data_IF_517923871329
#
_entry.id   IF_517923871329
#
_cell.length_a   1.000
_cell.length_b   1.000
_cell.length_c   1.000
_cell.angle_alpha   90.00
_cell.angle_beta   90.00
_cell.angle_gamma   90.00
#
_symmetry.space_group_name_H-M   'P 1'
#
loop_
_entity.id
_entity.type
_entity.pdbx_description
1 polymer ?
#
# COMPACT_ATOMS: atom_id res chain seq x y z
N UNK A 1 30.76 6.56 48.81
CA UNK A 1 30.99 5.32 49.39
C UNK A 1 30.21 4.63 50.02
N UNK A 2 29.32 3.67 49.77
CA UNK A 2 28.97 2.37 50.26
C UNK A 2 29.13 0.94 49.36
N UNK A 3 29.54 -0.07 49.86
CA UNK A 3 30.26 -1.45 49.30
C UNK A 3 28.79 -1.86 48.54
N UNK A 4 28.99 -2.52 47.27
CA UNK A 4 28.34 -3.52 46.66
C UNK A 4 28.61 -4.92 47.32
N UNK A 5 28.13 -6.02 47.70
CA UNK A 5 27.93 -7.02 48.00
C UNK A 5 27.25 -8.04 46.69
N UNK A 6 28.33 -8.87 45.86
CA UNK A 6 27.98 -9.81 45.29
C UNK A 6 27.48 -11.24 45.54
N UNK A 7 26.62 -11.54 45.33
CA UNK A 7 25.93 -13.20 45.78
C UNK A 7 26.92 -13.62 44.35
N UNK A 8 27.39 -14.88 44.69
CA UNK A 8 27.95 -15.92 43.70
C UNK A 8 27.07 -16.75 43.66
N UNK A 9 26.60 -17.52 42.49
CA UNK A 9 26.08 -18.96 42.02
C UNK A 9 27.02 -19.21 41.45
N UNK A 10 27.00 -20.70 41.89
CA UNK A 10 27.88 -21.53 41.25
C UNK A 10 27.53 -21.88 40.09
N UNK A 11 28.23 -22.58 38.80
CA UNK A 11 27.97 -22.92 37.48
C UNK A 11 27.15 -23.99 37.77
N UNK A 12 26.18 -24.41 37.13
CA UNK A 12 25.64 -25.76 37.27
C UNK A 12 25.85 -26.09 36.19
N UNK A 13 26.34 -27.51 35.21
CA UNK A 13 26.80 -27.64 33.99
C UNK A 13 25.52 -27.59 33.07
N UNK A 14 25.21 -26.96 31.87
CA UNK A 14 24.79 -27.17 30.77
C UNK A 14 23.93 -28.57 30.26
N UNK A 15 22.55 -29.06 30.27
CA UNK A 15 22.26 -30.66 30.15
C UNK A 15 22.98 -30.54 28.23
N UNK A 16 22.85 -31.54 27.99
CA UNK A 16 23.35 -32.12 26.44
C UNK A 16 22.43 -31.52 25.63
N UNK A 17 23.21 -31.14 24.38
CA UNK A 17 22.27 -30.82 22.98
C UNK A 17 21.94 -31.95 22.40
N UNK A 18 20.64 -32.42 22.44
CA UNK A 18 20.62 -33.61 21.07
C UNK A 18 21.49 -33.30 19.80
N UNK A 19 22.60 -34.08 19.44
CA UNK A 19 23.08 -34.19 18.08
C UNK A 19 22.06 -34.14 17.09
N UNK A 20 21.14 -33.24 16.01
CA UNK A 20 20.23 -33.84 15.16
C UNK A 20 21.25 -32.38 14.08
N UNK A 21 22.32 -33.45 13.51
CA UNK A 21 23.07 -33.39 11.97
C UNK A 21 21.78 -32.19 11.21
N UNK A 22 21.93 -31.35 10.69
CA UNK A 22 20.68 -30.96 9.74
C UNK A 22 22.01 -31.48 8.45
N UNK A 23 20.93 -32.42 7.95
CA UNK A 23 21.17 -32.63 6.42
C UNK A 23 20.96 -31.57 5.76
N UNK A 24 22.05 -31.18 5.21
CA UNK A 24 21.89 -30.33 3.98
C UNK A 24 21.65 -30.82 2.94
N UNK A 25 20.42 -30.52 2.12
CA UNK A 25 20.10 -31.14 0.76
C UNK A 25 21.05 -30.73 -0.42
N UNK A 26 21.97 -31.29 -0.54
CA UNK A 26 23.44 -31.11 -1.30
C UNK A 26 23.78 -32.21 -1.85
N UNK A 27 23.67 -33.39 -2.21
CA UNK A 27 24.68 -34.33 -2.85
C UNK A 27 23.79 -35.33 -3.97
N UNK A 28 24.03 -34.79 -5.08
CA UNK A 28 23.74 -35.79 -6.61
C UNK A 28 25.18 -36.87 -6.44
N UNK A 29 24.47 -38.34 -6.69
CA UNK A 29 25.64 -39.33 -6.34
C UNK A 29 26.82 -38.98 -7.70
N UNK A 30 27.92 -39.71 -7.95
CA UNK A 30 28.22 -39.09 -9.57
C UNK A 30 28.14 -40.58 -10.34
N UNK A 31 28.10 -40.09 -11.57
CA UNK A 31 28.20 -41.08 -12.47
C UNK A 31 29.42 -41.87 -12.88
N UNK A 32 29.81 -43.10 -12.99
CA UNK A 32 31.09 -43.06 -13.35
C UNK A 32 31.07 -43.56 -14.68
N UNK A 33 32.05 -42.82 -15.70
CA UNK A 33 31.81 -43.33 -17.12
C UNK A 33 32.07 -44.74 -17.34
N UNK A 34 31.82 -44.81 -18.62
CA UNK A 34 32.17 -45.57 -19.56
C UNK A 34 31.58 -46.50 -20.66
N UNK A 35 31.80 -47.12 -22.11
CA UNK A 35 32.21 -46.07 -23.28
C UNK A 35 30.71 -46.48 -24.18
N UNK A 36 31.63 -45.76 -25.32
CA UNK A 36 30.39 -44.97 -26.49
C UNK A 36 30.22 -46.48 -27.19
N UNK A 37 28.73 -46.03 -28.01
CA UNK A 37 28.29 -46.46 -29.03
C UNK A 37 27.04 -45.21 -29.93
N UNK A 38 27.23 -45.44 -30.71
CA UNK A 38 26.63 -44.27 -32.10
C UNK A 38 24.83 -44.00 -31.88
N UNK A 39 24.47 -43.15 -32.27
CA UNK A 39 22.91 -42.53 -32.88
C UNK A 39 21.85 -43.00 -33.22
N UNK A 40 21.07 -42.28 -32.28
CA UNK A 40 19.64 -42.86 -33.16
C UNK A 40 18.62 -41.05 -33.18
N UNK A 41 18.54 -40.52 -34.30
CA UNK A 41 17.53 -39.52 -34.17
C UNK A 41 16.53 -39.47 -33.83
N UNK A 42 15.30 -38.44 -32.95
CA UNK A 42 14.56 -38.21 -32.75
C UNK A 42 13.91 -38.42 -31.33
N UNK A 43 14.22 -37.51 -30.47
CA UNK A 43 13.25 -37.20 -29.20
C UNK A 43 12.51 -35.44 -29.68
N UNK A 44 11.39 -35.41 -30.08
CA UNK A 44 11.12 -34.12 -30.45
C UNK A 44 10.74 -33.73 -28.48
N UNK A 45 11.34 -32.80 -28.21
CA UNK A 45 11.07 -31.83 -27.28
C UNK A 45 9.90 -31.79 -26.78
N UNK A 46 9.19 -31.92 -25.82
CA UNK A 46 7.76 -31.61 -25.32
C UNK A 46 7.55 -30.24 -25.37
N UNK A 47 6.52 -30.15 -26.32
CA UNK A 47 5.83 -28.55 -26.49
C UNK A 47 5.64 -27.79 -25.07
N UNK A 48 6.22 -27.15 -24.94
CA UNK A 48 6.20 -25.97 -23.43
C UNK A 48 4.98 -25.36 -24.74
N UNK A 49 3.81 -24.94 -24.71
CA UNK A 49 2.94 -24.28 -25.02
C UNK A 49 1.26 -24.30 -24.70
N UNK A 50 1.05 -25.28 -23.56
CA UNK A 50 -0.64 -25.41 -22.95
C UNK A 50 -0.54 -24.14 -21.98
N UNK A 51 -0.11 -23.65 -21.56
CA UNK A 51 0.01 -22.74 -19.81
C UNK A 51 -0.01 -21.43 -19.82
N UNK A 52 0.18 -21.11 -21.12
CA UNK A 52 0.70 -19.64 -20.96
C UNK A 52 -0.61 -18.88 -20.98
N UNK A 53 -0.49 -17.94 -20.11
CA UNK A 53 -1.64 -17.21 -19.35
C UNK A 53 -1.83 -16.16 -20.70
N UNK A 54 -2.91 -15.75 -21.53
CA UNK A 54 -2.84 -14.75 -22.24
C UNK A 54 -3.55 -13.46 -22.10
N UNK A 55 -2.84 -12.72 -22.12
CA UNK A 55 -2.73 -10.80 -21.65
C UNK A 55 -4.14 -10.75 -21.75
N UNK A 56 -4.86 -10.85 -22.81
CA UNK A 56 -6.43 -10.20 -22.92
C UNK A 56 -7.35 -10.85 -21.81
N UNK A 57 -7.51 -12.08 -21.74
CA UNK A 57 -7.58 -12.48 -20.34
C UNK A 57 -7.67 -11.96 -19.02
N UNK A 58 -6.04 -11.34 -19.22
CA UNK A 58 -5.81 -10.64 -17.90
C UNK A 58 -6.76 -8.99 -18.01
N UNK A 59 -6.37 -8.49 -19.37
CA UNK A 59 -6.72 -7.19 -19.25
C UNK A 59 -7.80 -7.14 -18.91
N UNK A 60 -9.46 -8.33 -18.87
CA UNK A 60 -10.65 -8.45 -18.82
C UNK A 60 -10.46 -8.25 -17.19
N UNK A 61 -9.63 -8.52 -16.33
CA UNK A 61 -9.67 -8.54 -15.05
C UNK A 61 -8.68 -8.97 -14.23
N UNK A 62 -7.93 -7.79 -14.40
CA UNK A 62 -6.38 -7.81 -13.93
C UNK A 62 -6.53 -8.33 -12.61
N UNK A 63 -7.22 -7.90 -11.61
CA UNK A 63 -7.55 -7.95 -9.59
C UNK A 63 -7.43 -9.38 -9.45
N UNK A 64 -8.60 -9.72 -10.08
CA UNK A 64 -8.55 -11.67 -10.42
C UNK A 64 -8.09 -12.20 -10.75
N UNK A 65 -6.82 -11.63 -11.84
CA UNK A 65 -5.83 -12.34 -12.46
C UNK A 65 -4.35 -12.71 -11.26
N UNK A 66 -4.30 -11.87 -10.51
CA UNK A 66 -3.51 -11.31 -9.75
C UNK A 66 -4.35 -12.13 -8.42
N UNK A 67 -5.15 -12.15 -7.81
CA UNK A 67 -5.90 -13.15 -6.87
C UNK A 67 -5.98 -14.23 -7.45
N UNK A 68 -5.66 -15.36 -8.37
CA UNK A 68 -5.63 -16.17 -8.72
C UNK A 68 -4.08 -17.01 -7.88
N UNK A 69 -2.94 -15.97 -9.13
CA UNK A 69 -2.03 -15.91 -8.80
C UNK A 69 -0.82 -16.16 -7.09
N UNK A 70 -2.13 -14.63 -6.55
CA UNK A 70 -1.66 -15.02 -5.05
C UNK A 70 -2.08 -16.45 -4.43
N UNK A 71 -3.22 -16.87 -5.03
CA UNK A 71 -4.28 -18.01 -4.29
C UNK A 71 -3.23 -19.29 -4.48
N UNK A 72 -2.76 -19.71 -5.53
CA UNK A 72 -1.10 -20.51 -6.45
C UNK A 72 0.00 -20.51 -5.47
N UNK A 73 0.50 -18.86 -5.31
CA UNK A 73 1.61 -19.11 -4.39
C UNK A 73 1.60 -19.07 -3.11
N UNK A 74 0.43 -18.55 -2.08
CA UNK A 74 0.07 -18.40 -0.75
C UNK A 74 -0.02 -19.93 -0.32
N UNK A 75 -0.87 -20.82 -1.30
CA UNK A 75 -0.89 -22.09 -1.05
C UNK A 75 0.01 -22.92 -0.81
N UNK A 76 0.94 -22.96 -1.39
CA UNK A 76 2.28 -23.40 -1.64
C UNK A 76 3.04 -23.17 -0.46
N UNK A 77 3.02 -21.26 -0.34
CA UNK A 77 3.82 -20.91 1.35
C UNK A 77 3.58 -21.29 2.39
N UNK A 78 1.86 -21.85 2.65
CA UNK A 78 1.63 -22.46 3.82
C UNK A 78 1.83 -23.67 3.95
N UNK A 79 1.93 -24.39 2.70
CA UNK A 79 2.06 -25.86 3.11
C UNK A 79 3.51 -26.16 2.96
N UNK A 80 4.21 -25.20 3.11
CA UNK A 80 6.25 -25.21 3.07
C UNK A 80 6.11 -24.77 4.66
N UNK A 81 5.38 -23.99 5.31
CA UNK A 81 5.22 -23.48 6.49
C UNK A 81 4.59 -25.04 7.50
N UNK A 82 3.87 -25.80 7.18
CA UNK A 82 3.29 -26.58 7.50
C UNK A 82 4.40 -27.44 7.95
N UNK A 83 5.11 -27.90 6.60
CA UNK A 83 6.46 -28.93 6.21
C UNK A 83 7.42 -28.74 7.87
N UNK A 84 7.52 -27.41 8.21
CA UNK A 84 8.52 -26.60 9.25
C UNK A 84 7.73 -26.62 10.23
N UNK A 85 6.48 -26.61 10.95
CA UNK A 85 5.81 -26.60 12.10
C UNK A 85 4.15 -26.08 11.98
N UNK A 86 3.66 -27.00 12.12
CA UNK A 86 1.78 -26.87 12.01
C UNK A 86 1.20 -25.68 13.06
N UNK A 87 2.03 -25.04 13.97
CA UNK A 87 1.85 -23.83 14.99
C UNK A 87 1.80 -22.96 13.89
N UNK A 88 3.29 -23.00 13.66
CA UNK A 88 3.82 -21.53 12.66
C UNK A 88 2.80 -21.77 10.82
N UNK A 89 2.61 -22.65 10.98
CA UNK A 89 1.52 -22.57 9.40
C UNK A 89 0.21 -22.06 9.88
N UNK A 90 -0.49 -22.81 10.71
CA UNK A 90 -2.05 -22.20 11.24
C UNK A 90 -2.00 -20.58 12.11
N UNK A 91 -0.71 -20.48 12.39
CA UNK A 91 -0.79 -19.01 13.60
C UNK A 91 -0.39 -17.82 13.25
N UNK A 92 0.66 -18.27 12.03
CA UNK A 92 1.35 -17.44 11.49
C UNK A 92 1.20 -16.86 9.63
N UNK A 93 1.66 -18.00 9.28
CA UNK A 93 1.47 -18.37 7.94
C UNK A 93 0.07 -17.82 7.47
N UNK A 94 -1.05 -18.69 7.70
CA UNK A 94 -2.46 -18.99 7.12
C UNK A 94 -3.10 -17.29 7.67
N UNK A 95 -2.86 -16.63 8.81
CA UNK A 95 -3.28 -15.18 8.66
C UNK A 95 -2.26 -14.21 8.02
N UNK A 96 -1.48 -14.75 7.49
CA UNK A 96 -0.50 -13.47 6.49
C UNK A 96 -1.22 -14.23 4.73
N UNK A 97 -1.13 -14.96 4.68
CA UNK A 97 -2.36 -15.57 3.57
C UNK A 97 -3.45 -14.63 3.29
N UNK A 98 -4.73 -15.32 4.23
CA UNK A 98 -5.80 -14.94 4.54
C UNK A 98 -5.45 -13.25 4.39
N UNK A 99 -4.43 -12.37 5.25
CA UNK A 99 -4.87 -10.99 4.89
C UNK A 99 -4.40 -10.58 3.25
N UNK A 100 -3.52 -10.75 2.85
CA UNK A 100 -3.09 -11.00 1.42
C UNK A 100 -4.26 -11.20 0.60
N UNK A 101 -4.85 -12.45 0.66
CA UNK A 101 -5.93 -12.91 -0.67
C UNK A 101 -7.14 -11.89 -0.19
N UNK A 102 -7.96 -11.48 0.70
CA UNK A 102 -8.48 -10.52 0.77
C UNK A 102 -8.69 -9.23 0.85
N UNK A 103 -8.03 -8.57 0.16
CA UNK A 103 -7.31 -7.20 0.04
C UNK A 103 -7.75 -6.52 -0.63
N UNK A 104 -8.33 -5.26 -0.62
CA UNK A 104 -8.09 -3.81 -1.67
C UNK A 104 -8.36 -3.83 -3.00
N UNK A 105 -8.22 -2.97 -3.37
CA UNK A 105 -8.81 -2.44 -5.21
C UNK A 105 -7.68 -2.85 -5.92
N UNK A 106 -6.25 -4.03 -5.85
CA UNK A 106 -5.40 -4.31 -5.85
C UNK A 106 -4.75 -3.60 -7.04
N UNK A 107 -4.32 -1.94 -6.66
CA UNK A 107 -3.63 -0.53 -7.35
C UNK A 107 -2.20 -1.20 -7.89
N UNK A 108 -1.74 -1.34 -6.81
CA UNK A 108 -0.18 -1.48 -7.16
C UNK A 108 0.18 -2.86 -8.68
N UNK A 109 -0.45 -3.91 -8.40
CA UNK A 109 -0.80 -5.17 -9.50
C UNK A 109 -0.76 -4.59 -10.67
N UNK A 110 -2.27 -3.17 -10.80
CA UNK A 110 -2.60 -2.82 -12.09
C UNK A 110 -1.92 -1.51 -12.51
N UNK A 111 -1.28 -1.10 -11.55
CA UNK A 111 -0.44 0.11 -12.53
C UNK A 111 0.66 -0.62 -12.78
N UNK A 112 1.29 -1.59 -12.51
CA UNK A 112 2.21 -2.54 -13.43
C UNK A 112 1.99 -3.12 -14.37
N UNK A 113 0.69 -3.73 -14.44
CA UNK A 113 -0.52 -4.26 -15.58
C UNK A 113 -0.11 -3.33 -16.73
N UNK A 114 -1.10 -2.67 -16.70
CA UNK A 114 -1.00 -1.56 -17.32
C UNK A 114 0.00 -0.40 -18.14
N UNK A 115 1.02 -0.77 -17.36
CA UNK A 115 2.11 -0.08 -17.89
C UNK A 115 2.97 -0.96 -18.84
N UNK A 116 2.82 -2.33 -18.17
CA UNK A 116 3.68 -3.46 -19.23
C UNK A 116 2.79 -3.60 -20.80
N UNK A 117 1.84 -3.44 -20.72
CA UNK A 117 0.70 -3.10 -21.78
C UNK A 117 1.11 -2.04 -22.59
N UNK A 118 0.82 -0.95 -21.83
CA UNK A 118 1.03 0.40 -22.85
C UNK A 118 2.31 0.12 -23.11
N UNK A 119 3.35 -0.18 -22.85
CA UNK A 119 4.73 -0.28 -23.44
C UNK A 119 4.99 -1.65 -24.40
N UNK A 120 3.92 -2.31 -24.64
CA UNK A 120 3.49 -3.66 -25.79
C UNK A 120 4.38 -4.72 -24.99
N UNK A 121 4.36 -4.50 -23.70
CA UNK A 121 5.11 -5.81 -22.77
C UNK A 121 3.99 -7.36 -22.99
N UNK A 122 3.48 -7.72 -24.43
CA UNK A 122 2.45 -8.81 -23.74
C UNK A 122 2.65 -10.27 -24.36
N UNK A 123 3.97 -10.24 -24.54
CA UNK A 123 3.76 -11.58 -24.44
C UNK A 123 4.41 -13.06 -23.17
N UNK A 124 3.81 -13.94 -23.17
CA UNK A 124 3.35 -15.23 -22.17
C UNK A 124 4.31 -14.94 -21.17
N UNK A 125 6.20 -14.65 -21.45
CA UNK A 125 6.82 -14.45 -20.46
C UNK A 125 7.01 -13.73 -19.79
N UNK A 126 6.76 -12.50 -20.42
CA UNK A 126 6.64 -10.72 -19.02
C UNK A 126 5.29 -11.33 -18.77
N UNK A 127 4.09 -11.68 -18.96
CA UNK A 127 2.54 -11.61 -18.17
C UNK A 127 2.66 -12.50 -17.10
N UNK A 128 3.80 -13.43 -17.12
CA UNK A 128 3.65 -14.80 -16.59
C UNK A 128 4.37 -13.67 -14.96
N UNK A 129 6.03 -13.22 -15.16
CA UNK A 129 6.47 -12.12 -14.55
C UNK A 129 5.77 -10.97 -13.80
N UNK A 130 5.01 -10.53 -14.84
CA UNK A 130 4.24 -9.61 -14.05
C UNK A 130 3.06 -9.82 -13.15
N UNK A 131 2.42 -11.09 -13.45
CA UNK A 131 1.46 -11.57 -12.18
C UNK A 131 2.22 -11.52 -11.26
N UNK A 132 3.04 -12.59 -11.13
CA UNK A 132 4.13 -12.82 -10.06
C UNK A 132 4.54 -11.21 -9.11
N UNK A 133 5.05 -10.64 -10.04
CA UNK A 133 5.79 -9.65 -9.30
C UNK A 133 4.55 -8.67 -8.66
N UNK A 134 3.11 -9.04 -8.89
CA UNK A 134 1.80 -8.25 -8.91
C UNK A 134 1.62 -8.92 -7.05
N UNK A 135 1.79 -10.20 -7.17
CA UNK A 135 1.32 -10.87 -6.24
C UNK A 135 2.64 -10.36 -5.24
N UNK A 136 4.12 -10.53 -5.75
CA UNK A 136 5.30 -9.83 -4.42
C UNK A 136 4.59 -8.08 -4.23
N UNK A 137 3.88 -7.47 -4.97
CA UNK A 137 3.90 -6.08 -4.15
C UNK A 137 2.66 -6.00 -3.49
N UNK A 138 1.26 -6.77 -3.44
CA UNK A 138 0.52 -7.49 -2.61
C UNK A 138 1.02 -7.95 -1.37
N UNK A 139 2.27 -8.74 -1.05
CA UNK A 139 2.87 -9.11 -0.07
C UNK A 139 3.38 -7.97 1.18
N UNK A 140 4.13 -7.18 -0.15
CA UNK A 140 4.67 -6.17 0.61
C UNK A 140 3.63 -5.30 1.02
N UNK A 141 2.54 -5.40 0.78
CA UNK A 141 1.40 -4.53 0.94
C UNK A 141 0.87 -4.75 2.35
N UNK A 142 1.10 -6.50 2.27
CA UNK A 142 0.65 -6.89 3.96
C UNK A 142 1.84 -6.59 4.63
N UNK A 143 2.86 -6.69 4.15
CA UNK A 143 4.03 -6.26 5.31
C UNK A 143 3.66 -4.67 5.58
N UNK A 144 3.96 -4.14 5.03
CA UNK A 144 3.58 -2.53 5.16
C UNK A 144 1.90 -2.20 6.06
N UNK A 145 1.15 -2.76 5.91
CA UNK A 145 0.14 -2.45 6.65
C UNK A 145 -0.15 -3.38 8.41
N UNK A 146 0.53 -4.67 7.93
CA UNK A 146 0.36 -5.14 9.20
C UNK A 146 1.58 -4.54 10.67
N UNK A 147 2.58 -4.04 9.99
CA UNK A 147 3.54 -2.90 10.74
C UNK A 147 2.92 -1.53 10.98
N UNK A 148 2.39 -1.08 10.24
CA UNK A 148 2.22 0.35 10.12
C UNK A 148 0.71 0.47 11.46
N UNK A 149 -0.19 -0.93 11.17
CA UNK A 149 -1.40 -0.98 12.29
C UNK A 149 -0.67 -0.83 13.95
N UNK A 150 0.40 -1.69 13.68
CA UNK A 150 1.41 -1.75 15.11
C UNK A 150 1.87 -0.78 15.36
N UNK A 151 2.58 -0.28 14.81
CA UNK A 151 2.99 1.62 14.67
C UNK A 151 2.24 2.37 14.95
N UNK A 152 0.30 2.12 14.62
CA UNK A 152 0.07 3.32 14.53
C UNK A 152 -0.89 3.26 15.93
N UNK A 153 -1.14 1.98 16.52
CA UNK A 153 -2.10 1.10 17.43
C UNK A 153 -3.34 1.17 16.97
N UNK A 154 -3.55 0.67 15.22
CA UNK A 154 -4.64 0.91 14.76
C UNK A 154 -5.70 -0.48 15.09
N UNK A 155 -6.71 -0.21 15.96
CA UNK A 155 -7.42 -1.85 15.80
C UNK A 155 -8.07 -2.12 14.82
N UNK A 156 -8.40 -1.65 13.52
CA UNK A 156 -9.19 -2.13 12.81
C UNK A 156 -8.36 -1.72 11.50
N UNK A 157 -8.35 -2.63 10.84
CA UNK A 157 -8.29 -2.43 9.00
C UNK A 157 -9.11 -3.42 8.42
N UNK A 158 -9.70 -2.80 7.40
CA UNK A 158 -10.54 -3.05 5.92
C UNK A 158 -11.75 -3.35 6.52
N UNK A 159 -12.64 -3.52 7.88
CA UNK A 159 -13.24 -3.64 8.27
C UNK A 159 -13.35 -4.90 9.24
N UNK A 160 -11.97 -5.45 10.15
CA UNK A 160 -11.73 -6.26 10.95
C UNK A 160 -10.87 -6.36 11.63
N UNK A 161 -10.25 -6.77 12.79
CA UNK A 161 -9.38 -6.19 13.82
C UNK A 161 -8.52 -6.50 13.11
N UNK A 162 -7.37 -5.75 13.58
CA UNK A 162 -5.81 -5.61 13.01
C UNK A 162 -5.36 -6.90 13.56
N UNK A 163 -4.33 -7.46 12.53
CA UNK A 163 -3.69 -8.40 12.96
C UNK A 163 -2.95 -9.12 14.07
N UNK A 164 -3.08 -7.69 15.18
CA UNK A 164 -2.07 -7.77 16.35
C UNK A 164 -3.19 -7.91 17.40
N UNK A 165 -4.57 -6.86 17.44
CA UNK A 165 -5.48 -7.39 18.00
C UNK A 165 -5.99 -9.14 17.39
N UNK A 166 -6.03 -9.59 16.57
CA UNK A 166 -5.87 -10.76 16.75
C UNK A 166 -4.92 -11.99 16.96
N UNK A 167 -4.26 -11.41 17.19
CA UNK A 167 -3.38 -12.09 18.05
C UNK A 167 -3.10 -12.16 19.44
N UNK A 168 -3.31 -10.86 20.03
CA UNK A 168 -3.96 -10.72 21.11
C UNK A 168 -4.89 -11.45 21.70
N UNK A 169 -5.81 -11.60 21.13
CA UNK A 169 -6.93 -12.48 21.62
C UNK A 169 -6.76 -14.28 21.56
N UNK A 170 -5.79 -14.82 20.93
CA UNK A 170 -5.19 -15.40 20.78
C UNK A 170 -3.80 -16.23 21.70
N UNK A 171 -3.83 -15.00 22.44
CA UNK A 171 -2.60 -15.07 23.33
C UNK A 171 -2.36 -15.75 24.51
N UNK A 172 -1.84 -16.52 25.55
CA UNK A 172 -1.80 -17.04 27.10
C UNK A 172 -3.05 -16.68 27.93
N UNK A 173 -3.60 -17.62 28.27
CA UNK A 173 -4.67 -16.88 28.96
C UNK A 173 -4.25 -16.84 30.55
N UNK A 174 -2.94 -17.36 30.78
CA UNK A 174 -2.74 -17.76 32.31
C UNK A 174 -1.92 -16.32 32.62
N UNK A 175 -1.65 -15.31 31.42
CA UNK A 175 -1.43 -13.61 32.29
C UNK A 175 0.39 -13.29 32.05
N UNK A 176 1.02 -13.99 31.62
CA UNK A 176 2.53 -14.40 32.07
C UNK A 176 3.41 -13.20 30.78
N UNK A 177 2.57 -12.49 30.11
CA UNK A 177 3.08 -12.02 29.31
C UNK A 177 1.43 -11.00 28.93
N UNK A 178 1.52 -9.57 28.57
CA UNK A 178 0.19 -8.96 28.49
C UNK A 178 0.15 -9.35 26.83
N UNK A 179 -1.27 -10.05 26.55
CA UNK A 179 -1.67 -10.02 25.40
C UNK A 179 -1.69 -9.16 24.58
N UNK A 180 -1.29 -7.67 24.74
CA UNK A 180 -1.18 -7.09 23.85
C UNK A 180 0.27 -7.25 23.40
N UNK A 181 1.30 -6.89 23.81
CA UNK A 181 2.74 -7.02 23.42
C UNK A 181 2.91 -8.78 22.74
N UNK A 182 2.34 -9.94 23.11
CA UNK A 182 2.26 -10.98 22.29
C UNK A 182 1.77 -10.86 20.88
N UNK A 183 0.60 -9.98 20.73
CA UNK A 183 -0.07 -9.72 19.29
C UNK A 183 0.79 -8.24 18.60
N UNK A 184 1.53 -7.82 19.42
CA UNK A 184 2.52 -6.52 18.47
C UNK A 184 3.91 -7.63 18.04
N UNK A 185 4.27 -8.54 18.79
CA UNK A 185 5.00 -9.00 18.49
C UNK A 185 5.04 -10.14 17.25
N UNK A 186 3.52 -11.20 17.52
CA UNK A 186 3.03 -11.71 16.30
C UNK A 186 3.10 -11.45 15.10
N UNK A 187 2.37 -9.68 15.27
CA UNK A 187 2.33 -9.14 13.54
C UNK A 187 3.96 -8.64 13.51
N UNK A 188 4.92 -7.86 14.30
CA UNK A 188 5.85 -7.85 13.37
C UNK A 188 6.55 -9.18 12.66
N UNK A 189 6.40 -10.15 13.33
CA UNK A 189 6.51 -11.29 12.54
C UNK A 189 5.95 -11.67 11.38
N UNK A 190 4.58 -11.54 11.20
CA UNK A 190 4.12 -11.79 10.26
C UNK A 190 4.04 -10.82 9.17
N UNK A 191 4.24 -9.44 9.13
CA UNK A 191 4.92 -8.56 8.68
C UNK A 191 5.86 -8.63 8.04
N UNK A 192 7.14 -9.29 8.89
CA UNK A 192 8.45 -10.19 8.44
C UNK A 192 8.57 -10.74 7.34
N UNK A 193 7.42 -11.78 7.67
CA UNK A 193 7.23 -12.98 6.67
C UNK A 193 6.93 -13.01 5.45
N UNK A 194 6.00 -11.21 5.83
CA UNK A 194 5.24 -11.32 4.40
C UNK A 194 6.01 -10.75 2.91
N UNK A 195 6.98 -9.98 3.89
CA UNK A 195 8.20 -9.13 3.40
C UNK A 195 9.14 -10.05 2.11
N UNK A 196 9.69 -11.48 3.35
CA UNK A 196 10.06 -12.44 3.04
C UNK A 196 9.65 -13.37 1.81
N UNK A 197 8.61 -13.54 1.89
CA UNK A 197 7.81 -14.20 0.61
C UNK A 197 7.78 -13.44 -0.40
N UNK A 198 7.73 -11.77 -0.49
CA UNK A 198 7.27 -10.94 -1.15
C UNK A 198 9.07 -10.68 -2.08
N UNK A 199 9.90 -11.05 -1.46
CA UNK A 199 11.38 -10.97 -1.98
C UNK A 199 11.86 -12.27 -2.66
N UNK A 200 10.94 -13.22 -2.00
CA UNK A 200 11.51 -14.43 -2.50
C UNK A 200 10.69 -15.05 -3.84
N UNK A 201 9.30 -14.28 -4.07
CA UNK A 201 8.57 -14.26 -4.91
C UNK A 201 9.60 -13.67 -6.73
N UNK A 202 9.72 -12.70 -6.01
CA UNK A 202 10.86 -11.26 -7.41
C UNK A 202 12.06 -12.58 -7.10
N UNK A 203 12.50 -13.25 -6.23
CA UNK A 203 13.90 -13.99 -6.33
C UNK A 203 13.55 -14.96 -7.80
N UNK A 204 12.59 -15.54 -7.46
CA UNK A 204 12.11 -16.79 -8.29
C UNK A 204 11.65 -16.52 -9.15
N UNK A 205 10.95 -15.53 -9.36
CA UNK A 205 10.45 -14.89 -11.05
C UNK A 205 11.45 -14.86 -11.57
N UNK A 206 11.39 -16.00 -12.96
CA UNK A 206 11.82 -15.72 -14.17
C UNK A 206 11.71 -14.57 -14.79
N UNK A 207 13.32 -13.96 -15.39
CA UNK A 207 12.86 -12.91 -16.00
C UNK A 207 14.05 -13.18 -17.25
N UNK A 208 13.63 -12.26 -18.57
CA UNK A 208 14.32 -12.11 -19.53
C UNK A 208 16.33 -11.73 -19.34
N UNK A 209 16.87 -11.98 -19.39
CA UNK A 209 18.24 -11.56 -18.96
C UNK A 209 18.42 -9.99 -19.43
N UNK A 210 17.84 -9.79 -20.29
CA UNK A 210 18.30 -7.79 -20.84
C UNK A 210 17.52 -7.16 -19.92
N UNK A 211 16.55 -7.70 -19.17
CA UNK A 211 15.34 -6.47 -18.21
C UNK A 211 15.98 -6.76 -16.62
N UNK A 212 16.58 -8.24 -16.79
CA UNK A 212 16.52 -8.80 -14.99
C UNK A 212 17.05 -8.12 -13.96
N UNK A 213 18.72 -7.44 -14.34
CA UNK A 213 19.19 -6.07 -13.69
C UNK A 213 18.43 -5.11 -13.31
N UNK A 214 17.21 -4.38 -14.20
CA UNK A 214 16.31 -3.19 -13.97
C UNK A 214 15.67 -3.86 -13.12
N UNK A 215 14.64 -4.76 -13.72
CA UNK A 215 13.14 -4.99 -12.47
C UNK A 215 14.01 -5.33 -10.88
N UNK A 216 15.22 -6.13 -10.74
CA UNK A 216 15.67 -6.41 -9.60
C UNK A 216 16.16 -4.97 -8.62
N UNK A 217 16.68 -3.94 -9.45
CA UNK A 217 16.96 -2.61 -9.04
C UNK A 217 16.33 -1.78 -8.87
N UNK A 218 15.04 -1.54 -8.85
CA UNK A 218 13.37 -1.32 -9.28
C UNK A 218 13.38 -1.73 -7.82
N UNK A 219 12.85 -3.06 -7.58
CA UNK A 219 12.63 -3.98 -6.35
C UNK A 219 13.27 -3.20 -5.21
N UNK A 220 14.63 -3.70 -5.50
CA UNK A 220 14.96 -2.78 -4.08
C UNK A 220 15.30 -1.57 -3.90
N UNK A 221 14.89 -0.60 -5.06
CA UNK A 221 14.93 0.64 -4.53
C UNK A 221 13.22 0.89 -3.97
N UNK A 222 12.12 0.59 -4.36
CA UNK A 222 11.13 0.23 -3.65
C UNK A 222 10.77 0.13 -2.11
N UNK A 223 11.59 -1.14 -1.89
CA UNK A 223 11.79 -1.48 -0.05
C UNK A 223 12.21 -0.08 0.12
N UNK A 224 13.48 -0.27 0.11
CA UNK A 224 14.06 1.21 0.76
C UNK A 224 13.70 2.27 0.86
N UNK A 225 12.83 2.43 -0.50
CA UNK A 225 11.76 4.17 -0.21
C UNK A 225 11.00 4.19 0.57
N UNK A 226 9.99 2.73 0.74
CA UNK A 226 9.30 2.99 1.31
C UNK A 226 9.31 2.86 2.82
N UNK A 227 10.28 2.07 3.28
CA UNK A 227 10.59 1.86 4.92
C UNK A 227 11.88 3.51 4.92
N UNK A 228 11.71 4.27 3.89
CA UNK A 228 12.26 5.69 4.45
C UNK A 228 11.25 6.53 4.44
N UNK A 229 10.64 6.22 3.54
CA UNK A 229 8.95 6.92 3.89
C UNK A 229 7.98 6.54 5.09
N UNK A 230 8.23 5.67 5.71
CA UNK A 230 7.93 5.69 7.06
C UNK A 230 8.24 6.15 8.47
N UNK A 231 9.78 5.68 7.91
CA UNK A 231 10.60 6.59 9.05
C UNK A 231 10.20 7.70 8.79
N UNK A 232 10.36 8.62 8.22
CA UNK A 232 9.91 10.18 7.82
C UNK A 232 8.94 10.42 8.62
N UNK A 233 7.49 9.23 8.32
CA UNK A 233 6.05 10.03 8.61
C UNK A 233 6.60 9.73 10.86
N UNK A 234 7.04 8.86 11.10
CA UNK A 234 6.77 8.07 12.59
C UNK A 234 7.96 9.40 13.45
N UNK A 235 9.31 9.93 12.65
CA UNK A 235 9.76 10.55 13.12
C UNK A 235 9.23 12.05 12.96
N UNK A 236 8.37 12.46 12.13
CA UNK A 236 7.54 13.66 11.88
C UNK A 236 6.95 13.98 13.34
N UNK A 237 5.80 12.48 13.33
CA UNK A 237 5.32 12.27 14.62
C UNK A 237 5.97 12.47 15.44
N UNK A 238 6.35 11.84 16.18
CA UNK A 238 7.94 11.75 17.66
C UNK A 238 8.20 13.72 17.63
N UNK A 239 8.72 14.15 16.15
CA UNK A 239 9.04 15.40 17.13
C UNK A 239 8.17 16.32 16.46
N UNK A 240 7.00 16.10 16.41
CA UNK A 240 6.00 17.34 16.30
C UNK A 240 6.27 18.19 14.72
N UNK A 241 7.29 17.65 13.94
CA UNK A 241 7.64 18.48 13.10
C UNK A 241 6.72 18.68 11.97
N UNK A 242 5.87 19.97 11.85
CA UNK A 242 4.94 19.89 11.04
C UNK A 242 5.19 21.38 9.81
N UNK A 243 6.14 20.58 9.07
CA UNK A 243 6.21 21.36 7.91
C UNK A 243 5.89 20.39 6.21
N UNK A 244 5.08 21.33 5.30
CA UNK A 244 4.52 20.76 4.35
C UNK A 244 5.60 20.13 3.34
N UNK A 245 6.85 20.75 3.26
CA UNK A 245 7.60 20.21 2.43
C UNK A 245 8.09 18.77 3.05
N UNK A 246 8.33 18.46 4.75
CA UNK A 246 8.65 17.35 5.38
C UNK A 246 7.22 16.05 5.18
N UNK A 247 6.01 16.82 4.98
CA UNK A 247 4.89 16.41 4.79
C UNK A 247 4.62 15.62 3.05
N UNK A 248 4.91 16.41 2.25
CA UNK A 248 4.72 15.60 1.38
C UNK A 248 6.10 14.93 0.94
N UNK A 249 7.61 14.92 1.53
CA UNK A 249 8.29 14.02 0.75
C UNK A 249 8.16 12.90 1.78
N UNK A 250 7.45 12.78 3.02
CA UNK A 250 7.33 11.62 3.68
C UNK A 250 6.10 10.38 2.62
N UNK A 251 4.68 11.17 2.44
CA UNK A 251 3.82 11.15 1.44
C UNK A 251 4.88 11.10 0.32
N UNK A 252 5.75 11.25 -0.57
CA UNK A 252 6.10 11.00 -1.63
C UNK A 252 6.86 9.95 -1.99
N UNK A 253 7.72 9.33 -0.64
CA UNK A 253 8.51 8.23 -0.52
C UNK A 253 7.46 6.78 0.05
N UNK A 254 6.37 6.90 0.92
CA UNK A 254 5.57 5.99 1.75
C UNK A 254 4.49 5.86 0.34
N UNK A 255 3.81 6.65 0.03
CA UNK A 255 2.69 6.31 -0.71
C UNK A 255 2.67 6.78 -2.03
N UNK A 256 3.29 7.76 -3.12
CA UNK A 256 3.75 8.02 -4.42
C UNK A 256 4.30 7.19 -4.87
N UNK A 257 5.57 7.08 -4.50
CA UNK A 257 6.86 6.01 -5.03
C UNK A 257 6.31 4.47 -4.93
N UNK A 258 5.87 4.15 -3.69
CA UNK A 258 5.14 2.81 -3.89
C UNK A 258 3.85 2.09 -4.26
N UNK A 259 2.87 3.22 -3.85
CA UNK A 259 1.36 2.59 -4.50
C UNK A 259 1.45 2.58 -6.60
N UNK A 260 2.44 3.89 -7.32
CA UNK A 260 2.08 4.13 -8.31
C UNK A 260 3.71 4.19 -9.26
N UNK A 261 4.09 5.14 -8.63
CA UNK A 261 5.56 5.19 -9.25
C UNK A 261 6.35 3.99 -10.13
N UNK A 262 6.84 3.40 -9.06
CA UNK A 262 7.65 1.96 -8.89
C UNK A 262 6.99 0.69 -9.61
N UNK A 263 5.47 0.50 -9.47
CA UNK A 263 4.72 -0.24 -10.05
C UNK A 263 4.77 -0.01 -11.48
N UNK A 264 4.20 1.34 -11.88
CA UNK A 264 4.50 1.67 -13.13
C UNK A 264 5.90 1.45 -14.01
N UNK A 265 7.36 2.09 -12.93
CA UNK A 265 8.54 1.60 -13.60
C UNK A 265 8.55 0.07 -13.91
N UNK A 266 8.12 -1.04 -13.20
CA UNK A 266 8.47 -2.32 -12.97
C UNK A 266 7.59 -2.92 -14.61
N UNK A 267 6.55 -2.13 -14.28
CA UNK A 267 5.60 -2.81 -15.70
C UNK A 267 6.65 -2.12 -17.04
N UNK A 268 7.29 -0.70 -17.24
CA UNK A 268 7.53 -0.53 -17.88
C UNK A 268 9.12 -1.23 -18.05
N UNK A 269 9.58 -1.37 -16.84
CA UNK A 269 11.24 -2.16 -16.98
C UNK A 269 11.12 -3.53 -17.67
N UNK A 270 9.93 -4.39 -17.03
CA UNK A 270 9.75 -5.24 -17.97
C UNK A 270 9.28 -5.76 -18.94
N UNK A 271 8.54 -4.45 -19.69
CA UNK A 271 8.43 -4.28 -21.12
C UNK A 271 10.11 -3.86 -22.10
N UNK A 272 11.09 -3.74 -21.35
CA UNK A 272 11.85 -3.39 -22.02
C UNK A 272 11.77 -1.93 -22.59
N UNK A 273 11.42 -1.19 -21.69
CA UNK A 273 11.28 0.30 -22.33
C UNK A 273 12.21 0.70 -21.86
N UNK A 274 12.27 1.79 -22.96
CA UNK A 274 13.73 3.03 -22.67
C UNK A 274 14.27 3.66 -21.68
N UNK A 275 14.94 4.34 -21.49
CA UNK A 275 15.66 5.42 -20.26
C UNK A 275 14.82 5.99 -20.13
N UNK A 276 14.37 6.87 -21.45
CA UNK A 276 13.38 8.41 -21.57
C UNK A 276 11.72 7.47 -20.91
N UNK A 277 11.39 6.74 -21.79
CA UNK A 277 10.18 6.45 -21.63
C UNK A 277 9.83 5.95 -19.80
N UNK A 278 11.10 5.18 -19.59
CA UNK A 278 10.86 4.62 -17.84
C UNK A 278 11.15 6.01 -17.20
N UNK A 279 11.57 6.99 -17.09
CA UNK A 279 11.76 8.44 -16.84
C UNK A 279 10.59 9.40 -16.97
N UNK A 280 10.22 8.84 -18.34
CA UNK A 280 8.48 9.79 -18.15
C UNK A 280 7.17 9.12 -17.36
N UNK A 281 7.17 7.69 -17.35
CA UNK A 281 6.54 7.17 -16.87
C UNK A 281 6.83 7.18 -14.80
N UNK A 282 8.00 7.21 -14.84
CA UNK A 282 7.91 7.41 -13.51
C UNK A 282 7.61 8.61 -13.11
N UNK A 283 8.15 9.83 -13.36
CA UNK A 283 7.51 11.13 -13.48
C UNK A 283 6.27 11.25 -13.61
N UNK A 284 5.34 10.82 -14.25
CA UNK A 284 3.97 10.66 -14.34
C UNK A 284 3.09 9.83 -12.95
N UNK A 285 3.38 8.85 -12.80
CA UNK A 285 3.22 7.81 -11.66
C UNK A 285 3.44 9.18 -10.23
N UNK A 286 4.45 9.48 -9.89
CA UNK A 286 4.96 10.43 -9.04
C UNK A 286 4.02 11.18 -8.88
N UNK A 287 3.59 11.80 -9.86
CA UNK A 287 2.83 13.27 -9.83
C UNK A 287 1.16 12.69 -9.17
N UNK A 288 0.79 11.46 -9.53
CA UNK A 288 -0.83 10.67 -9.55
C UNK A 288 -0.67 9.93 -8.04
N UNK A 289 0.30 9.56 -7.54
CA UNK A 289 1.01 8.65 -6.48
C UNK A 289 1.26 9.73 -5.11
N UNK A 290 1.07 11.29 -5.60
CA UNK A 290 1.09 12.51 -4.56
C UNK A 290 -0.40 12.91 -4.23
N UNK A 291 -0.97 12.99 -5.68
CA UNK A 291 -2.20 13.20 -5.88
C UNK A 291 -3.29 11.90 -5.20
N UNK A 292 -3.18 11.07 -5.40
CA UNK A 292 -3.82 9.41 -4.02
C UNK A 292 -3.29 9.93 -2.81
N UNK A 293 -2.29 9.86 -2.37
CA UNK A 293 -2.04 10.37 -0.84
C UNK A 293 -2.86 11.07 -0.19
N UNK A 294 -2.48 12.74 -0.93
CA UNK A 294 -3.40 13.94 -0.26
C UNK A 294 -4.66 13.52 -0.99
N UNK A 295 -5.47 12.91 -1.38
CA UNK A 295 -7.00 11.98 -1.48
C UNK A 295 -6.87 11.43 -0.33
N UNK A 296 -6.42 10.51 -0.03
CA UNK A 296 -6.37 9.55 1.44
C UNK A 296 -6.75 10.35 2.34
N UNK A 297 -5.33 11.49 2.46
CA UNK A 297 -5.04 12.30 3.72
C UNK A 297 -7.02 13.11 4.19
N UNK A 298 -7.73 13.73 2.65
CA UNK A 298 -8.78 13.94 2.79
C UNK A 298 -9.65 13.22 2.88
N UNK A 299 -10.30 12.03 2.51
CA UNK A 299 -11.03 11.05 2.57
C UNK A 299 -11.42 10.37 4.24
N UNK A 300 -9.87 10.41 4.85
CA UNK A 300 -9.97 9.95 6.00
C UNK A 300 -10.53 11.15 7.11
N UNK A 301 -10.28 12.53 6.59
CA UNK A 301 -11.19 13.57 7.52
C UNK A 301 -12.33 13.55 6.88
N UNK A 302 -12.83 13.72 5.68
CA UNK A 302 -14.69 14.20 4.92
C UNK A 302 -14.89 13.57 4.68
N UNK A 303 -14.26 11.60 4.18
CA UNK A 303 -15.47 11.29 3.46
C UNK A 303 -16.41 10.84 4.41
N UNK A 304 -17.72 9.66 3.77
CA UNK A 304 -18.84 9.48 4.64
C UNK A 304 -18.04 8.07 5.05
N UNK A 305 -17.76 7.69 6.73
CA UNK A 305 -17.98 6.85 7.14
C UNK A 305 -18.40 5.06 6.49
N UNK A 306 -19.53 5.52 5.94
CA UNK A 306 -20.12 3.66 5.19
C UNK A 306 -19.48 3.79 4.17
N UNK A 307 -18.73 4.80 3.39
CA UNK A 307 -18.26 4.57 2.21
C UNK A 307 -16.59 4.57 2.46
N UNK A 308 -16.01 4.30 3.24
CA UNK A 308 -14.76 4.20 3.95
C UNK A 308 -14.45 3.28 4.59
N UNK A 309 -15.68 2.62 5.17
CA UNK A 309 -15.86 1.64 6.46
C UNK A 309 -14.85 1.46 7.45
N UNK A 310 -14.48 2.71 7.88
CA UNK A 310 -13.68 3.10 9.05
C UNK A 310 -14.25 4.19 9.27
N UNK A 311 -13.91 4.25 10.79
CA UNK A 311 -14.35 5.85 11.60
C UNK A 311 -13.65 6.85 11.08
N UNK A 312 -14.13 8.21 10.99
CA UNK A 312 -13.14 9.31 10.18
C UNK A 312 -12.21 9.90 11.01
N UNK A 313 -10.91 9.96 10.69
CA UNK A 313 -10.38 10.41 11.86
C UNK A 313 -8.55 10.45 12.15
N UNK A 314 -8.67 8.61 11.37
CA UNK A 314 -7.83 8.12 12.19
C UNK A 314 -6.60 8.80 12.15
N UNK A 315 -6.28 9.70 11.49
CA UNK A 315 -4.49 10.33 11.36
C UNK A 315 -4.40 11.33 11.99
N UNK A 316 -5.65 12.13 12.39
CA UNK A 316 -5.65 13.24 13.38
C UNK A 316 -5.68 12.40 14.80
N UNK A 317 -6.13 11.56 15.46
CA UNK A 317 -5.77 10.21 16.22
C UNK A 317 -4.16 9.96 16.62
N UNK A 318 -4.32 9.44 15.34
CA UNK A 318 -2.59 9.08 14.99
C UNK A 318 -1.32 10.37 15.46
N UNK A 319 -1.62 11.57 15.14
CA UNK A 319 -1.09 12.64 15.47
C UNK A 319 -0.24 12.89 13.99
N UNK A 320 -0.36 12.54 12.86
CA UNK A 320 0.10 12.46 11.69
C UNK A 320 0.18 13.79 11.35
N UNK A 321 1.14 13.60 10.49
CA UNK A 321 2.12 15.55 10.66
C UNK A 321 1.76 15.43 8.75
N UNK A 322 0.05 15.27 8.43
CA UNK A 322 -0.11 15.30 6.74
C UNK A 322 -0.32 17.04 6.63
N UNK A 323 -0.09 16.87 4.85
CA UNK A 323 -0.06 17.82 4.57
C UNK A 323 -1.19 18.70 4.53
N UNK A 324 -2.13 18.13 4.48
CA UNK A 324 -3.48 19.27 5.00
C UNK A 324 -3.48 19.43 6.67
N UNK A 325 -2.77 18.88 7.63
CA UNK A 325 -2.55 19.54 8.90
C UNK A 325 -1.40 20.54 8.91
N UNK A 326 -0.70 20.41 7.76
CA UNK A 326 0.67 21.45 8.04
C UNK A 326 0.35 22.42 7.07
N UNK A 327 -0.82 22.38 5.83
CA UNK A 327 -0.74 23.58 5.24
C UNK A 327 -1.52 24.24 6.30
N UNK A 328 -2.86 23.90 6.78
CA UNK A 328 -3.60 24.25 7.88
C UNK A 328 -2.62 25.36 9.43
N UNK A 329 -1.96 24.91 9.74
CA UNK A 329 -0.99 25.61 10.67
C UNK A 329 -0.14 27.03 10.34
N UNK A 330 0.38 26.58 9.17
CA UNK A 330 1.00 27.38 7.98
C UNK A 330 0.27 28.62 7.79
N UNK A 331 -1.35 28.21 6.95
CA UNK A 331 -1.90 29.79 7.35
C UNK A 331 -2.61 30.12 8.33
N UNK A 332 -2.96 29.13 9.54
CA UNK A 332 -3.32 30.35 10.84
C UNK A 332 -2.28 30.46 11.74
N UNK A 333 -0.73 30.04 11.12
CA UNK A 333 0.40 31.26 11.66
C UNK A 333 0.42 31.94 11.01
N UNK A 334 0.39 32.17 9.72
CA UNK A 334 0.51 33.95 8.77
C UNK A 334 -0.88 34.71 9.78
N UNK A 335 -1.63 34.49 9.58
CA UNK A 335 -3.10 34.54 10.09
C UNK A 335 -3.09 35.06 10.90
N UNK A 336 -1.93 34.74 12.04
CA UNK A 336 -2.32 34.95 13.51
C UNK A 336 -3.13 34.38 14.19
N UNK A 337 -4.24 33.54 13.69
CA UNK A 337 -5.35 32.84 14.35
C UNK A 337 -5.10 31.78 15.43
N UNK A 338 -4.84 32.38 16.34
CA UNK A 338 -4.62 31.80 17.88
C UNK A 338 -5.44 30.39 18.01
N UNK A 339 -7.02 30.82 17.80
CA UNK A 339 -7.74 29.92 17.72
C UNK A 339 -7.59 28.95 17.50
N UNK A 340 -7.50 29.15 15.80
CA UNK A 340 -7.10 27.35 14.98
C UNK A 340 -5.85 27.22 15.50
N UNK A 341 -4.73 27.31 15.76
CA UNK A 341 -3.62 26.84 16.98
C UNK A 341 -3.76 26.09 17.53
N UNK A 342 -5.08 26.54 18.24
CA UNK A 342 -4.55 25.91 19.54
C UNK A 342 -5.72 24.39 19.60
N UNK A 343 -6.82 25.07 18.33
CA UNK A 343 -7.58 23.46 18.41
C UNK A 343 -6.64 22.49 17.99
N UNK A 344 -5.66 22.61 16.88
CA UNK A 344 -4.63 21.67 15.97
C UNK A 344 -4.05 21.43 17.19
N UNK A 345 -3.13 22.02 18.08
CA UNK A 345 -2.30 21.77 18.99
C UNK A 345 -2.95 20.91 20.11
N UNK A 346 -4.56 21.21 20.31
CA UNK A 346 -4.84 20.52 21.31
C UNK A 346 -5.68 18.72 21.17
N UNK A 347 -6.07 18.70 19.32
CA UNK A 347 -6.44 17.38 19.06
C UNK A 347 -5.21 16.82 18.60
N UNK A 348 -4.55 17.02 17.84
CA UNK A 348 -3.94 16.66 16.88
C UNK A 348 -2.70 15.31 17.91
N UNK A 349 -2.82 14.29 17.82
CA UNK A 349 -2.12 13.45 18.42
C UNK A 349 -2.97 12.56 19.55
N UNK A 350 -4.48 13.10 19.66
CA UNK A 350 -4.87 12.11 21.15
C UNK A 350 -5.88 10.91 20.80
N UNK A 351 -5.65 10.21 20.95
CA UNK A 351 -6.60 8.74 20.58
C UNK A 351 -7.23 8.64 20.80
N UNK A 352 -7.82 9.67 21.68
CA UNK A 352 -9.32 9.25 22.51
C UNK A 352 -9.83 10.14 21.90
N UNK A 353 -9.63 11.34 21.21
CA UNK A 353 -10.51 12.35 20.69
C UNK A 353 -12.08 11.79 19.80
N UNK A 354 -13.01 12.31 20.56
CA UNK A 354 -14.25 12.41 20.15
C UNK A 354 -14.64 12.94 18.79
N UNK A 355 -15.93 12.88 18.43
CA UNK A 355 -16.56 13.59 17.13
C UNK A 355 -16.79 14.90 17.30
N UNK A 356 -16.99 15.23 17.91
CA UNK A 356 -17.08 16.64 18.54
C UNK A 356 -15.83 17.28 18.71
N UNK A 357 -14.62 16.89 18.72
CA UNK A 357 -13.55 17.67 18.65
C UNK A 357 -12.63 17.49 17.45
N UNK A 358 -12.85 16.35 16.84
CA UNK A 358 -12.34 16.18 15.51
C UNK A 358 -13.50 17.19 14.67
N UNK A 359 -14.35 17.75 15.19
CA UNK A 359 -15.83 18.55 14.07
C UNK A 359 -15.12 19.73 13.93
N UNK A 360 -14.45 20.41 14.87
CA UNK A 360 -13.46 21.28 15.46
C UNK A 360 -12.45 21.51 14.44
N UNK A 361 -11.72 20.75 14.89
CA UNK A 361 -10.62 20.00 13.46
C UNK A 361 -11.10 20.61 12.16
N UNK A 362 -11.71 19.70 12.09
CA UNK A 362 -12.53 19.87 10.35
C UNK A 362 -13.05 21.47 9.82
N UNK A 363 -13.39 22.08 11.07
CA UNK A 363 -13.73 23.18 10.96
C UNK A 363 -12.66 24.59 10.45
N UNK A 364 -11.44 24.05 10.80
CA UNK A 364 -10.31 24.62 11.47
C UNK A 364 -9.87 24.01 9.77
N UNK A 365 -9.56 23.21 9.14
CA UNK A 365 -9.33 23.00 7.92
C UNK A 365 -9.59 23.48 7.09
N UNK A 366 -11.07 23.77 6.88
CA UNK A 366 -12.22 24.67 5.91
C UNK A 366 -11.64 25.96 6.20
N UNK A 367 -12.09 26.88 7.37
CA UNK A 367 -11.55 28.04 7.50
C UNK A 367 -10.34 28.67 6.93
N UNK A 368 -9.38 27.86 7.24
CA UNK A 368 -7.57 28.39 7.08
C UNK A 368 -7.77 27.97 5.33
N UNK A 369 -8.62 27.38 4.79
CA UNK A 369 -8.93 26.85 3.22
C UNK A 369 -7.50 25.92 3.26
N UNK A 370 -7.57 25.11 3.88
CA UNK A 370 -6.21 24.13 3.69
C UNK A 370 -7.02 22.90 2.99
N UNK A 371 -7.74 22.76 3.23
CA UNK A 371 -9.13 21.84 2.42
C UNK A 371 -8.94 22.07 1.07
N UNK A 372 -9.39 23.14 0.56
CA UNK A 372 -9.17 24.05 -0.78
C UNK A 372 -7.91 24.07 -1.56
N UNK A 373 -6.87 24.00 -1.13
CA UNK A 373 -4.99 24.44 -1.32
C UNK A 373 -4.81 22.76 -1.41
N UNK A 374 -5.19 22.10 -0.76
CA UNK A 374 -5.08 20.37 -1.19
C UNK A 374 -5.97 20.15 -2.07
N UNK A 375 -7.12 20.35 -2.40
CA UNK A 375 -7.93 19.79 -3.44
C UNK A 375 -7.81 20.42 -4.76
N UNK A 376 -6.98 21.68 -5.05
CA UNK A 376 -6.83 22.38 -5.80
C UNK A 376 -5.22 21.48 -6.47
N UNK A 377 -4.24 21.36 -5.15
CA UNK A 377 -3.09 20.58 -5.71
C UNK A 377 -3.10 19.32 -6.08
N UNK A 378 -4.10 18.22 -5.75
CA UNK A 378 -4.35 17.17 -6.15
C UNK A 378 -5.01 17.08 -7.56
N UNK A 379 -6.07 18.15 -7.80
CA UNK A 379 -5.98 18.41 -9.53
C UNK A 379 -5.20 19.12 -10.15
N UNK A 380 -3.89 19.98 -10.01
CA UNK A 380 -2.99 20.19 -10.89
C UNK A 380 -1.92 18.79 -11.01
N UNK A 381 -1.46 18.05 -9.92
CA UNK A 381 -0.74 17.04 -9.93
C UNK A 381 -1.13 15.65 -11.10
N UNK A 382 -2.76 15.52 -10.39
CA UNK A 382 -3.06 14.62 -11.95
C UNK A 382 -3.01 14.78 -12.95
N UNK A 383 -3.58 16.41 -13.50
CA UNK A 383 -3.11 16.81 -14.74
C UNK A 383 -1.84 16.60 -15.36
N UNK A 384 -1.18 17.41 -14.41
CA UNK A 384 0.29 17.16 -14.86
C UNK A 384 1.04 15.14 -15.07
N UNK A 385 0.76 14.41 -14.24
CA UNK A 385 0.82 13.17 -14.50
C UNK A 385 0.32 12.75 -15.66
N UNK A 386 -1.55 12.95 -16.15
CA UNK A 386 -1.74 12.78 -17.31
C UNK A 386 -1.11 13.42 -18.69
N UNK A 387 -0.77 14.66 -18.97
CA UNK A 387 0.03 14.97 -19.52
C UNK A 387 1.17 14.37 -20.36
N UNK A 388 1.95 14.08 -18.77
CA UNK A 388 3.48 13.13 -18.98
C UNK A 388 2.73 12.09 -19.48
N UNK A 389 1.94 11.51 -19.22
CA UNK A 389 1.70 10.08 -19.71
C UNK A 389 1.42 10.03 -21.19
N UNK A 390 0.64 11.53 -21.42
CA UNK A 390 0.12 11.39 -22.49
C UNK A 390 1.59 11.56 -24.02
N UNK A 391 2.28 12.18 -22.95
CA UNK A 391 3.27 12.49 -23.76
C UNK A 391 4.50 11.68 -24.45
N UNK A 392 4.08 10.53 -23.73
CA UNK A 392 4.74 9.06 -24.36
C UNK A 392 4.34 8.05 -25.73
N UNK A 393 4.80 7.62 -26.68
CA UNK A 393 4.37 6.85 -27.31
C UNK A 393 4.09 5.75 -26.89
N UNK A 394 2.69 5.38 -26.61
CA UNK A 394 2.47 4.22 -25.91
C UNK A 394 1.39 3.63 -26.35
N UNK A 395 1.29 2.16 -26.80
CA UNK A 395 -0.03 1.29 -27.27
C UNK A 395 -1.26 2.19 -26.14
N UNK A 396 -2.06 2.72 -27.46
CA UNK A 396 -3.24 3.59 -27.31
C UNK A 396 -4.56 3.07 -26.61
N UNK A 397 -4.59 1.86 -26.44
CA UNK A 397 -6.15 0.52 -25.35
C UNK A 397 -4.82 1.07 -24.00
N UNK A 398 -4.23 0.37 -24.28
CA UNK A 398 -3.19 0.34 -22.88
C UNK A 398 -3.42 1.74 -21.93
N UNK A 399 -2.76 2.23 -22.58
CA UNK A 399 -2.26 3.72 -22.23
C UNK A 399 -3.68 4.65 -22.02
N UNK A 400 -5.02 4.22 -22.63
CA UNK A 400 -6.66 4.58 -22.11
C UNK A 400 -6.92 4.06 -20.55
N UNK A 401 -6.94 2.81 -20.33
CA UNK A 401 -6.67 1.44 -19.07
C UNK A 401 -5.79 2.60 -18.01
N UNK A 402 -4.77 3.22 -18.39
CA UNK A 402 -4.51 3.50 -17.45
C UNK A 402 -3.93 4.94 -16.95
N UNK A 403 -4.61 5.48 -17.82
CA UNK A 403 -5.06 6.95 -17.36
C UNK A 403 -6.21 7.10 -16.98
N UNK A 404 -7.22 6.25 -17.00
CA UNK A 404 -8.55 5.60 -16.52
C UNK A 404 -7.99 4.94 -14.77
N UNK A 405 -7.14 4.62 -14.79
CA UNK A 405 -6.64 3.88 -13.50
C UNK A 405 -6.00 5.31 -13.04
N UNK A 406 -4.93 5.94 -13.54
CA UNK A 406 -4.31 7.54 -12.76
C UNK A 406 -5.94 8.45 -12.26
N UNK A 407 -6.17 8.49 -12.91
CA UNK A 407 -8.15 9.36 -12.77
C UNK A 407 -8.75 8.94 -11.36
N UNK A 408 -9.01 7.41 -11.70
CA UNK A 408 -9.63 6.81 -10.71
C UNK A 408 -9.12 6.78 -8.69
N UNK A 409 -7.72 6.61 -9.38
CA UNK A 409 -7.10 6.86 -7.50
C UNK A 409 -6.93 8.39 -6.92
N UNK A 410 -6.88 9.61 -8.18
CA UNK A 410 -6.77 10.48 -7.44
C UNK A 410 -8.22 11.23 -7.34
N UNK A 411 -9.41 10.71 -7.43
CA UNK A 411 -10.97 10.93 -6.85
C UNK A 411 -11.25 11.94 -8.39
N UNK A 412 -10.95 12.02 -9.44
CA UNK A 412 -11.22 12.88 -10.42
C UNK A 412 -11.75 11.89 -11.18
N UNK A 413 -13.33 11.17 -10.90
CA UNK A 413 -13.56 10.71 -12.18
C UNK A 413 -14.30 11.39 -13.54
N UNK A 414 -14.44 11.55 -14.36
CA UNK A 414 -15.10 12.12 -15.43
C UNK A 414 -16.46 12.24 -15.21
N UNK A 415 -17.27 11.68 -14.72
CA UNK A 415 -18.71 11.39 -14.35
C UNK A 415 -18.80 12.17 -12.70
N UNK A 416 -17.96 13.17 -12.29
CA UNK A 416 -18.18 13.71 -10.67
C UNK A 416 -18.58 14.99 -10.98
N UNK A 417 -19.52 15.44 -12.27
CA UNK A 417 -19.69 17.04 -11.46
C UNK A 417 -20.19 17.55 -10.65
N UNK A 418 -20.60 18.47 -9.92
CA UNK A 418 -21.59 19.29 -8.78
C UNK A 418 -23.06 18.29 -8.70
N UNK A 419 -23.27 17.35 -8.55
CA UNK A 419 -24.44 17.06 -8.58
C UNK A 419 -25.34 18.12 -8.09
N UNK A 420 -26.19 18.64 -9.46
CA UNK A 420 -27.07 19.88 -9.51
C UNK A 420 -28.30 19.97 -8.62
N UNK A 421 -28.60 18.54 -7.88
CA UNK A 421 -29.94 18.46 -7.10
C UNK A 421 -29.11 18.98 -5.76
N UNK A 422 -28.49 20.22 -5.24
CA UNK A 422 -28.50 21.42 -3.75
C UNK A 422 -28.42 22.40 -4.11
N UNK A 423 -29.24 23.31 -4.94
CA UNK A 423 -29.79 24.31 -4.99
C UNK A 423 -31.02 24.32 -3.24
N UNK A 424 -30.78 25.14 -2.37
CA UNK A 424 -31.06 25.64 -1.10
C UNK A 424 -32.92 25.72 -1.71
N UNK A 425 -33.81 25.35 -1.63
CA UNK A 425 -34.73 25.63 -1.71
C UNK A 425 -34.80 26.70 -0.06
N UNK A 426 -34.51 27.76 -0.79
CA UNK A 426 -34.20 29.24 0.05
C UNK A 426 -35.84 29.69 0.19
N UNK A 427 -37.18 29.52 1.22
CA UNK A 427 -38.12 30.37 1.65
C UNK A 427 -37.73 31.76 1.14
N UNK A 428 -38.50 32.12 0.20
CA UNK A 428 -39.07 33.70 -0.41
C UNK A 428 -40.28 33.77 0.22
N UNK A 429 -40.16 34.90 1.52
CA UNK A 429 -41.50 35.66 2.14
C UNK A 429 -41.82 35.89 0.96
N UNK A 430 -43.65 35.82 1.13
CA UNK A 430 -44.89 36.20 -0.08
C UNK A 430 -45.16 37.25 0.18
N UNK A 431 -45.22 37.58 -1.47
CA UNK A 431 -45.72 39.12 -1.78
C UNK A 431 -46.84 39.44 -0.67
N UNK A 432 -46.77 40.61 0.14
CA UNK A 432 -47.92 41.29 0.08
C UNK A 432 -48.79 41.86 -0.74
N UNK A 433 -50.28 41.73 -0.66
CA UNK A 433 -51.22 41.77 -1.29
C UNK A 433 -52.06 42.99 0.01
N UNK A 434 -51.78 44.59 -1.15
CA UNK A 434 -52.53 45.57 -0.30
C UNK A 434 -53.64 46.49 -1.73
N UNK A 435 -54.93 46.34 -1.76
CA UNK A 435 -55.31 47.31 -2.54
C UNK A 435 -56.33 46.25 -3.43
N UNK A 436 -57.50 46.54 -3.18
CA UNK A 436 -58.67 47.14 -3.73
C UNK A 436 -59.24 47.13 -5.22
N UNK A 437 -60.33 47.29 -5.64
CA UNK A 437 -60.91 46.92 -6.39
C UNK A 437 -62.31 46.17 -7.46
N UNK A 438 -63.13 46.83 -6.82
CA UNK A 438 -64.62 46.90 -7.35
C UNK A 438 -65.06 46.14 -8.74
N UNK A 439 -66.03 45.61 -9.09
CA UNK A 439 -67.27 45.69 -10.42
C UNK A 439 -66.60 44.29 -10.96
N UNK A 440 -67.77 43.36 -11.49
CA UNK A 440 -69.17 43.46 -11.33
C UNK A 440 -69.83 42.49 -12.27
N UNK A 441 -70.88 42.00 -11.85
CA UNK A 441 -71.77 40.84 -12.86
C UNK A 441 -71.26 39.46 -12.62
#
# INVERSE_FOLDING_TARGET
MHSTQAKGHRPEDPPPVPDRSVRLLSERPPCRGGPADEGLDGCSAPAADADAVDAHTVDADVARAVERQLDTLLAERVARAGDLDPGFARELAEPVSRFTRHGGKRIRPRFLWWTLRACDGGDGPRVTAALRIGAALELLQTCALVHDDVMDGARTRRGRPALHVEAAARGPADGTRPARDFGAAVAILAGDLALVWADDVVAETALPPAVAGTVRGLWRSLRTEMVAGQYLDLHGQAMSLCSPARALRAACLKSARYSVERPMALGAALAGADAATLRALCSAGRCVGTAFQLRDDLDDLFADPRRTGKPGGGDIRAGKPTYLVAVARTAAEAAGDRRALRVLDDCVGRADLGEEELDRVREVLIATGARSTVETRIGRLTAHGLRRLAAVPLEPYAAGRLADLMRAVSGTDPGGGPDPARCDDGTAPGPRHAGGGVSGR
#
